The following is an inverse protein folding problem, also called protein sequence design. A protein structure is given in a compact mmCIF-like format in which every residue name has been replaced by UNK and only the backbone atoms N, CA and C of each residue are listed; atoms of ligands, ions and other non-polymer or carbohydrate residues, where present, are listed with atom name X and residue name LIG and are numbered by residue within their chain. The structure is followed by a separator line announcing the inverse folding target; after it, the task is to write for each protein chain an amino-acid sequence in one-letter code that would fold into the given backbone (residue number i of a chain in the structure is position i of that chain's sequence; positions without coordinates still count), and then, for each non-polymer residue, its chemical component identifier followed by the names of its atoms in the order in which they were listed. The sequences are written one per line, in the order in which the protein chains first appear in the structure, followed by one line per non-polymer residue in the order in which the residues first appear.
data_IF_763018004921
#
_entry.id   IF_763018004921
#
_cell.length_a   1.000
_cell.length_b   1.000
_cell.length_c   1.000
_cell.angle_alpha   90.00
_cell.angle_beta   90.00
_cell.angle_gamma   90.00
#
_symmetry.space_group_name_H-M   'P 1'
#
loop_
_entity.id
_entity.type
_entity.pdbx_description
1 polymer ?
#
# COMPACT_ATOMS: atom_id res chain seq x y z
N UNK A 1 -11.78 6.89 -35.16
CA UNK A 1 -11.91 6.10 -33.69
C UNK A 1 -11.85 6.72 -32.68
N UNK A 2 -13.13 5.90 -32.09
CA UNK A 2 -13.58 6.72 -30.73
C UNK A 2 -12.29 6.88 -29.92
N UNK A 3 -12.43 8.40 -29.16
CA UNK A 3 -11.64 8.65 -28.47
C UNK A 3 -11.47 7.53 -27.09
N UNK A 4 -12.06 6.69 -26.89
CA UNK A 4 -11.53 6.16 -25.79
C UNK A 4 -10.64 4.72 -26.31
N UNK A 5 -10.68 4.49 -27.13
CA UNK A 5 -9.74 3.15 -27.93
C UNK A 5 -8.34 3.78 -28.26
N UNK A 6 -8.30 5.00 -28.25
CA UNK A 6 -7.05 5.69 -28.49
C UNK A 6 -5.84 5.79 -26.90
N UNK A 7 -6.98 5.80 -25.71
CA UNK A 7 -6.80 5.92 -24.29
C UNK A 7 -5.89 4.17 -24.20
N UNK A 8 -6.61 3.45 -24.94
CA UNK A 8 -5.90 1.88 -24.31
C UNK A 8 -4.90 1.91 -25.33
N UNK A 9 -4.74 2.24 -25.99
CA UNK A 9 -3.50 2.23 -27.09
C UNK A 9 -2.28 2.88 -26.25
N UNK A 10 -2.20 3.85 -26.27
CA UNK A 10 -1.22 5.15 -25.33
C UNK A 10 -1.29 4.29 -24.13
N UNK A 11 -1.93 3.93 -23.30
CA UNK A 11 -1.69 3.52 -21.82
C UNK A 11 -1.41 1.78 -21.97
N UNK A 12 -1.85 1.18 -22.49
CA UNK A 12 -1.31 -0.38 -22.95
C UNK A 12 -0.04 -0.49 -23.88
N UNK A 13 -0.15 0.35 -24.28
CA UNK A 13 1.50 -0.26 -25.33
C UNK A 13 2.74 0.24 -24.89
N UNK A 14 2.44 0.67 -24.05
CA UNK A 14 4.04 0.83 -23.36
C UNK A 14 3.84 0.19 -22.23
N UNK A 15 2.97 -0.55 -21.22
CA UNK A 15 3.24 -1.59 -20.35
C UNK A 15 2.99 -2.76 -20.98
N UNK A 16 2.31 -2.97 -22.35
CA UNK A 16 3.06 -4.51 -22.92
C UNK A 16 4.55 -4.43 -23.73
N UNK A 17 5.65 -3.19 -23.72
CA UNK A 17 6.65 -3.50 -24.36
C UNK A 17 7.60 -3.58 -22.89
N UNK A 18 7.11 -3.22 -22.42
CA UNK A 18 7.73 -3.79 -20.41
C UNK A 18 7.44 -4.39 -19.96
N UNK A 19 6.48 -5.03 -20.38
CA UNK A 19 6.15 -6.73 -19.86
C UNK A 19 7.46 -7.38 -20.81
N UNK A 20 7.33 -7.22 -22.63
CA UNK A 20 8.31 -8.13 -23.26
C UNK A 20 9.50 -7.77 -22.76
N UNK A 21 10.59 -6.67 -22.94
CA UNK A 21 11.13 -6.64 -21.89
C UNK A 21 11.55 -6.76 -20.83
N UNK A 22 10.88 -6.93 -19.68
CA UNK A 22 10.86 -7.75 -18.33
C UNK A 22 10.73 -9.32 -18.81
N UNK A 23 10.10 -10.06 -19.92
CA UNK A 23 10.27 -11.59 -19.91
C UNK A 23 12.03 -11.58 -20.49
N UNK A 24 12.08 -10.71 -21.20
CA UNK A 24 13.76 -11.10 -22.10
C UNK A 24 14.90 -11.02 -20.60
N UNK A 25 14.68 -9.82 -19.70
CA UNK A 25 15.80 -9.71 -19.03
C UNK A 25 15.66 -10.08 -17.63
N UNK A 26 14.12 -10.13 -16.90
CA UNK A 26 13.89 -10.80 -15.51
C UNK A 26 14.58 -12.23 -15.20
N UNK A 27 15.70 -12.52 -14.79
CA UNK A 27 16.16 -13.85 -14.39
C UNK A 27 16.14 -13.97 -13.20
N UNK A 28 15.40 -15.34 -13.07
CA UNK A 28 14.89 -15.44 -11.55
C UNK A 28 15.87 -16.16 -10.21
N UNK A 29 17.25 -16.28 -10.88
CA UNK A 29 18.57 -16.09 -10.14
C UNK A 29 19.49 -15.36 -10.92
N UNK A 30 20.21 -15.00 -9.60
CA UNK A 30 21.87 -13.92 -9.48
C UNK A 30 22.50 -15.16 -10.78
N UNK A 31 23.04 -16.08 -11.04
CA UNK A 31 23.50 -17.27 -12.07
C UNK A 31 23.31 -16.86 -13.01
N UNK A 32 22.34 -16.43 -13.60
CA UNK A 32 21.50 -16.15 -14.87
C UNK A 32 21.18 -14.64 -15.80
N UNK A 33 21.71 -13.60 -14.61
CA UNK A 33 21.42 -12.68 -14.77
C UNK A 33 23.06 -12.01 -15.40
N UNK A 34 22.73 -11.56 -17.06
CA UNK A 34 23.62 -11.64 -18.09
C UNK A 34 24.07 -9.75 -17.53
N UNK A 35 23.28 -9.19 -17.12
CA UNK A 35 23.69 -8.07 -16.83
C UNK A 35 24.45 -7.92 -15.46
N UNK A 36 24.32 -8.59 -14.58
CA UNK A 36 25.22 -8.96 -13.61
C UNK A 36 26.54 -8.95 -13.58
N UNK A 37 27.54 -8.35 -13.19
CA UNK A 37 29.32 -8.87 -12.84
C UNK A 37 29.59 -10.08 -12.82
N UNK A 38 30.42 -10.54 -12.54
CA UNK A 38 30.81 -12.14 -11.80
C UNK A 38 30.88 -11.55 -10.10
N UNK A 39 31.17 -10.52 -10.11
CA UNK A 39 31.87 -9.86 -8.75
C UNK A 39 30.43 -9.68 -8.10
N UNK A 40 29.64 -8.84 -8.53
CA UNK A 40 28.13 -9.22 -7.82
C UNK A 40 27.42 -10.32 -7.35
N UNK A 41 27.10 -10.57 -8.47
CA UNK A 41 26.80 -12.13 -8.86
C UNK A 41 27.00 -12.89 -7.51
N UNK A 42 28.53 -13.00 -7.50
CA UNK A 42 28.90 -13.78 -6.14
C UNK A 42 28.34 -12.96 -5.15
N UNK A 43 28.20 -11.97 -4.71
CA UNK A 43 28.07 -11.16 -3.77
C UNK A 43 26.64 -11.11 -3.44
N UNK A 44 26.07 -11.17 -4.44
CA UNK A 44 24.12 -11.36 -4.26
C UNK A 44 23.60 -13.14 -3.80
N UNK A 45 24.50 -13.81 -4.32
CA UNK A 45 24.89 -15.63 -4.08
C UNK A 45 24.70 -15.39 -2.63
N UNK A 46 26.09 -14.90 -2.54
CA UNK A 46 26.21 -15.28 -0.80
C UNK A 46 25.21 -14.42 -0.27
N UNK A 47 24.91 -13.30 -0.15
CA UNK A 47 23.96 -12.61 0.52
C UNK A 47 22.42 -13.41 0.71
N UNK A 48 22.15 -13.92 -0.38
CA UNK A 48 20.59 -15.04 -0.48
C UNK A 48 21.33 -16.22 0.43
N UNK A 49 22.29 -16.97 0.11
CA UNK A 49 22.14 -17.90 0.93
C UNK A 49 21.88 -17.72 2.30
N UNK A 50 23.30 -16.49 2.71
CA UNK A 50 23.02 -16.02 4.47
C UNK A 50 21.63 -15.50 4.61
N UNK A 51 20.89 -14.90 4.02
CA UNK A 51 19.78 -15.13 4.34
C UNK A 51 18.86 -16.16 4.60
N UNK A 52 18.94 -17.03 3.57
CA UNK A 52 18.21 -18.69 3.70
C UNK A 52 18.70 -19.34 4.76
N UNK A 53 19.88 -19.23 5.44
CA UNK A 53 20.83 -20.36 6.32
C UNK A 53 19.86 -18.82 7.60
N UNK A 54 19.38 -17.87 7.51
CA UNK A 54 19.20 -17.18 8.89
C UNK A 54 17.89 -17.63 9.08
N UNK A 55 17.35 -17.97 8.13
CA UNK A 55 15.57 -18.23 7.86
C UNK A 55 14.91 -19.65 8.06
N UNK A 56 16.21 -20.23 8.69
CA UNK A 56 16.03 -22.24 8.65
C UNK A 56 14.93 -22.54 9.68
N UNK A 57 13.86 -22.54 9.99
CA UNK A 57 12.51 -22.66 10.58
C UNK A 57 11.99 -23.11 9.60
N UNK A 58 11.66 -24.81 10.14
CA UNK A 58 10.82 -25.36 8.92
C UNK A 58 9.47 -24.97 9.17
N UNK A 59 8.86 -24.48 8.07
CA UNK A 59 8.07 -23.51 7.96
C UNK A 59 6.71 -24.56 8.47
N UNK A 60 6.26 -24.03 9.20
CA UNK A 60 4.66 -24.58 9.41
C UNK A 60 3.83 -24.47 8.16
N UNK A 61 3.11 -25.54 7.41
CA UNK A 61 2.35 -25.31 6.17
C UNK A 61 1.72 -24.22 5.65
N UNK A 62 1.19 -23.83 4.51
CA UNK A 62 0.55 -23.23 4.16
C UNK A 62 -0.86 -22.66 5.13
N UNK A 63 -1.76 -23.56 5.64
CA UNK A 63 -2.67 -23.64 6.19
C UNK A 63 -2.15 -23.20 7.68
N UNK A 64 -1.33 -23.22 8.04
CA UNK A 64 -0.77 -22.63 9.54
C UNK A 64 -0.74 -21.21 9.61
N UNK A 65 0.38 -20.75 7.93
CA UNK A 65 0.85 -19.34 8.05
C UNK A 65 -0.80 -18.55 7.68
N UNK A 66 -1.56 -19.17 7.52
CA UNK A 66 -3.02 -18.28 7.18
C UNK A 66 -3.88 -18.32 8.45
N UNK A 67 -3.64 -19.72 9.39
CA UNK A 67 -4.57 -19.48 10.85
C UNK A 67 -3.35 -19.00 11.76
N UNK A 68 -2.29 -18.24 11.73
CA UNK A 68 -1.84 -17.51 12.14
C UNK A 68 -2.25 -16.35 12.52
N UNK A 69 -2.57 -15.67 14.38
CA UNK A 69 -3.65 -14.79 14.66
C UNK A 69 -3.03 -13.64 14.11
N UNK A 70 -1.30 -13.24 13.89
CA UNK A 70 -1.03 -12.15 13.39
C UNK A 70 -0.85 -11.83 12.06
N UNK A 71 -1.21 -12.90 11.19
CA UNK A 71 -1.48 -12.90 9.56
C UNK A 71 -3.01 -12.23 9.38
N UNK A 72 -4.03 -13.07 10.43
CA UNK A 72 -5.13 -12.58 10.53
C UNK A 72 -5.41 -11.26 10.73
N UNK A 73 -4.63 -10.86 11.81
CA UNK A 73 -4.92 -9.46 12.24
C UNK A 73 -4.38 -8.61 11.02
N UNK A 74 -3.22 -8.93 10.39
CA UNK A 74 -2.78 -8.03 9.04
C UNK A 74 -3.60 -8.00 7.80
N UNK A 75 -4.38 -8.98 8.22
CA UNK A 75 -5.12 -9.58 7.06
C UNK A 75 -6.50 -8.32 6.99
N UNK A 76 -6.76 -8.19 8.40
CA UNK A 76 -8.11 -7.53 8.68
C UNK A 76 -7.59 -6.04 8.31
N UNK A 77 -6.45 -5.70 9.13
CA UNK A 77 -5.86 -4.52 8.78
C UNK A 77 -6.23 -4.03 7.43
N UNK A 78 -4.99 -4.61 6.39
CA UNK A 78 -5.14 -4.73 5.23
C UNK A 78 -6.32 -4.31 4.31
N UNK A 79 -7.60 -5.19 4.73
CA UNK A 79 -9.17 -5.12 3.99
C UNK A 79 -9.30 -4.15 4.70
N UNK A 80 -8.97 -2.93 5.41
CA UNK A 80 -9.25 -1.76 6.46
C UNK A 80 -8.65 -0.95 5.12
N UNK A 81 -7.31 -0.88 5.13
CA UNK A 81 -7.03 0.02 3.74
C UNK A 81 -7.51 -0.49 2.91
N UNK A 82 -7.74 -1.30 2.22
CA UNK A 82 -8.32 -1.52 0.96
C UNK A 82 -9.76 -0.76 0.73
N UNK A 83 -10.61 -1.13 2.09
CA UNK A 83 -11.38 -0.13 1.88
C UNK A 83 -11.39 1.38 1.92
N UNK A 84 -10.16 1.74 2.45
CA UNK A 84 -10.07 3.17 2.51
C UNK A 84 -9.40 3.51 0.75
N UNK A 85 -8.89 2.94 0.19
CA UNK A 85 -8.18 3.13 -0.81
C UNK A 85 -9.48 3.23 -1.86
N UNK A 86 -9.99 2.25 -1.78
CA UNK A 86 -11.16 2.06 -2.63
C UNK A 86 -12.47 2.73 -2.59
N UNK A 87 -13.08 3.47 -1.42
CA UNK A 87 -13.68 4.15 -1.09
C UNK A 87 -13.36 5.67 -1.31
N UNK A 88 -12.31 6.14 -1.01
CA UNK A 88 -11.80 7.37 -1.59
C UNK A 88 -11.33 7.44 -3.36
N UNK A 89 -10.80 6.32 -4.22
CA UNK A 89 -10.39 6.05 -5.25
C UNK A 89 -11.89 6.09 -6.03
N UNK A 90 -13.00 5.30 -5.80
CA UNK A 90 -14.49 5.55 -6.64
C UNK A 90 -15.11 7.10 -6.10
N UNK A 91 -15.01 7.35 -4.83
CA UNK A 91 -16.28 8.37 -4.73
C UNK A 91 -15.44 9.47 -4.43
N UNK A 92 -13.85 9.86 -4.38
CA UNK A 92 -13.60 11.33 -4.36
C UNK A 92 -13.56 12.12 -5.72
N UNK A 93 -14.32 11.58 -7.18
CA UNK A 93 -13.97 12.49 -7.78
C UNK A 93 -15.60 12.52 -7.99
N UNK A 94 -16.79 11.80 -7.13
CA UNK A 94 -18.11 11.63 -7.33
C UNK A 94 -18.74 12.59 -6.26
N UNK A 95 -17.97 12.73 -5.16
CA UNK A 95 -17.45 13.95 -4.66
C UNK A 95 -17.56 15.48 -4.87
N UNK A 96 -16.22 15.78 -5.17
CA UNK A 96 -16.05 17.06 -6.17
C UNK A 96 -17.22 17.06 -7.20
N UNK A 97 -17.98 16.44 -8.02
CA UNK A 97 -18.36 16.55 -8.96
C UNK A 97 -19.79 16.96 -8.04
N UNK A 98 -20.36 16.57 -7.21
CA UNK A 98 -21.56 17.01 -6.15
C UNK A 98 -21.47 18.48 -6.14
N UNK A 99 -19.93 18.76 -5.42
CA UNK A 99 -19.74 20.08 -4.96
C UNK A 99 -20.11 21.06 -6.41
N UNK A 100 -20.53 21.10 -7.24
CA UNK A 100 -20.96 21.83 -8.78
C UNK A 100 -19.57 21.78 -9.76
N UNK A 101 -18.35 21.40 -9.71
CA UNK A 101 -17.22 21.49 -10.16
C UNK A 101 -17.96 20.21 -12.36
N UNK A 102 -16.96 21.25 -13.14
CA UNK A 102 -17.32 20.60 -14.39
C UNK A 102 -16.21 19.32 -14.02
N UNK A 103 -16.71 18.21 -15.49
CA UNK A 103 -16.00 17.46 -15.58
C UNK A 103 -14.44 17.54 -15.51
N UNK A 104 -13.87 18.59 -16.61
CA UNK A 104 -12.86 18.88 -16.68
C UNK A 104 -11.54 19.32 -15.62
N UNK A 105 -12.51 20.38 -14.30
CA UNK A 105 -12.10 20.88 -13.35
C UNK A 105 -12.16 19.86 -12.41
N UNK A 106 -12.82 18.55 -12.03
CA UNK A 106 -12.59 17.71 -11.96
C UNK A 106 -10.93 16.81 -11.91
N UNK A 107 -10.74 16.77 -13.11
CA UNK A 107 -9.34 16.34 -13.73
C UNK A 107 -8.54 16.60 -12.80
N UNK A 108 -8.55 18.15 -13.29
CA UNK A 108 -7.78 19.24 -12.75
C UNK A 108 -6.86 18.99 -11.20
N UNK A 109 -8.49 19.16 -10.56
CA UNK A 109 -8.57 19.10 -9.05
C UNK A 109 -7.88 17.59 -8.06
N UNK A 110 -8.28 16.63 -8.87
CA UNK A 110 -7.85 15.40 -8.31
C UNK A 110 -6.52 15.15 -8.27
N UNK A 111 -5.52 15.95 -9.39
CA UNK A 111 -4.24 16.06 -9.26
C UNK A 111 -3.81 16.17 -8.37
N UNK A 112 -3.88 17.41 -7.59
CA UNK A 112 -3.24 17.45 -6.16
C UNK A 112 -3.53 16.66 -5.00
N UNK A 113 -4.69 15.81 -4.42
CA UNK A 113 -4.30 14.19 -3.82
C UNK A 113 -3.32 13.30 -4.26
N UNK A 114 -3.34 13.38 -5.51
CA UNK A 114 -2.31 12.10 -6.46
C UNK A 114 -1.31 12.15 -6.31
N UNK A 115 -1.08 14.05 -6.72
CA UNK A 115 0.50 14.46 -6.36
C UNK A 115 1.01 14.17 -4.52
N UNK A 116 -0.08 14.35 -3.46
CA UNK A 116 0.65 14.42 -2.21
C UNK A 116 0.55 12.77 -1.97
N UNK A 117 0.00 12.47 -2.22
CA UNK A 117 0.04 10.43 -2.16
C UNK A 117 1.57 9.99 -2.80
N UNK A 118 1.76 10.40 -3.95
CA UNK A 118 3.08 10.29 -4.21
C UNK A 118 3.98 10.74 -3.56
N UNK A 119 4.53 11.95 -3.14
CA UNK A 119 4.98 12.14 -2.19
C UNK A 119 5.07 11.52 -0.95
N UNK A 120 4.02 11.24 -0.62
CA UNK A 120 4.21 10.60 0.74
C UNK A 120 4.03 9.24 0.39
N UNK A 121 4.63 8.39 -0.54
CA UNK A 121 4.68 7.32 -1.09
C UNK A 121 6.30 7.20 -1.00
N UNK A 122 7.12 8.76 -1.58
CA UNK A 122 8.10 8.09 -1.89
C UNK A 122 9.15 8.83 -0.28
N UNK A 123 8.52 9.77 0.57
CA UNK A 123 8.73 10.05 1.63
C UNK A 123 8.58 8.93 2.84
N UNK A 124 7.95 8.53 3.07
CA UNK A 124 7.73 7.42 3.85
C UNK A 124 8.24 5.94 3.55
N UNK A 125 8.66 5.45 2.58
CA UNK A 125 9.28 4.70 1.78
C UNK A 125 10.42 4.71 2.36
N UNK A 126 11.28 5.80 1.67
CA UNK A 126 12.53 6.44 2.76
C UNK A 126 13.01 6.16 3.54
N UNK A 127 11.94 7.07 4.22
CA UNK A 127 11.85 7.15 5.77
C UNK A 127 11.98 6.04 6.47
N UNK A 128 11.49 4.79 6.17
CA UNK A 128 11.24 3.20 6.40
C UNK A 128 12.39 3.13 6.43
N UNK A 129 12.87 2.88 4.96
CA UNK A 129 13.95 2.34 5.07
C UNK A 129 15.48 2.50 5.86
N UNK A 130 15.18 3.71 5.86
CA UNK A 130 16.72 4.49 6.71
C UNK A 130 16.37 4.20 8.59
N UNK A 131 15.20 4.17 8.64
CA UNK A 131 14.98 4.09 10.02
C UNK A 131 14.77 2.25 10.62
N UNK A 132 14.52 1.56 9.72
CA UNK A 132 13.55 0.25 10.15
C UNK A 132 12.71 0.27 10.67
N UNK A 133 12.09 1.75 11.12
CA UNK A 133 10.36 1.16 12.03
C UNK A 133 9.60 0.87 11.49
N UNK A 134 9.91 0.32 10.53
CA UNK A 134 8.25 -0.05 9.33
C UNK A 134 7.29 -0.36 10.20
N UNK A 135 6.65 -0.39 11.20
CA UNK A 135 5.19 -0.20 12.12
C UNK A 135 4.78 0.59 12.16
N UNK A 136 5.76 1.67 12.78
CA UNK A 136 5.14 3.18 12.61
C UNK A 136 5.37 3.78 11.44
N UNK A 137 5.53 3.60 10.50
CA UNK A 137 5.78 3.66 8.73
C UNK A 137 4.54 3.30 8.51
N UNK A 138 3.79 2.45 8.90
CA UNK A 138 2.86 2.12 8.45
C UNK A 138 1.42 2.52 9.23
N UNK A 139 1.60 2.52 11.01
CA UNK A 139 0.30 3.14 11.34
C UNK A 139 0.09 4.40 11.68
N UNK A 140 1.75 5.32 11.34
CA UNK A 140 1.29 6.64 11.14
C UNK A 140 0.28 7.41 9.87
N UNK A 141 0.73 6.89 9.12
CA UNK A 141 0.26 7.31 7.57
C UNK A 141 -1.18 6.58 7.36
N UNK A 142 -1.37 5.39 7.84
CA UNK A 142 -2.65 4.88 8.40
C UNK A 142 -3.49 5.88 8.79
N UNK A 143 -3.29 5.96 9.96
CA UNK A 143 -4.18 7.21 10.93
C UNK A 143 -4.05 8.13 10.47
N UNK A 144 -3.29 8.88 9.33
CA UNK A 144 -3.49 10.25 9.23
C UNK A 144 -4.74 10.09 7.89
N UNK A 145 -4.28 8.73 7.18
CA UNK A 145 -5.61 8.61 5.82
C UNK A 145 -6.68 8.90 6.73
N UNK A 146 -6.88 7.67 7.83
CA UNK A 146 -8.40 7.93 8.38
C UNK A 146 -8.83 9.49 8.80
N UNK A 147 -8.04 10.07 10.15
CA UNK A 147 -8.23 11.49 10.06
C UNK A 147 -8.53 12.41 8.66
N UNK A 148 -7.72 12.11 7.67
CA UNK A 148 -8.32 12.69 6.24
C UNK A 148 -9.50 12.60 5.41
N UNK A 149 -10.14 11.11 5.48
CA UNK A 149 -11.07 11.18 5.16
C UNK A 149 -12.19 11.29 6.00
N UNK A 150 -12.45 11.32 7.65
CA UNK A 150 -13.08 11.76 8.38
C UNK A 150 -13.00 13.53 8.23
N UNK A 151 -12.10 13.81 8.22
CA UNK A 151 -12.53 15.68 7.71
C UNK A 151 -12.85 16.16 6.82
N UNK A 152 -12.31 15.48 5.99
CA UNK A 152 -13.12 15.30 4.18
C UNK A 152 -14.83 15.29 4.20
N UNK A 153 -15.52 14.72 5.45
CA UNK A 153 -16.85 14.12 4.82
C UNK A 153 -17.29 15.24 6.06
N UNK A 154 -16.68 15.83 6.93
CA UNK A 154 -16.93 17.19 7.84
C UNK A 154 -16.69 18.39 6.93
N UNK A 155 -15.68 18.43 6.46
CA UNK A 155 -15.46 19.72 5.44
C UNK A 155 -16.19 19.56 4.04
N UNK A 156 -17.30 18.78 4.20
CA UNK A 156 -17.50 19.07 2.57
C UNK A 156 -18.66 20.68 2.07
N UNK A 157 -18.69 21.30 3.14
CA UNK A 157 -19.30 22.79 3.01
C UNK A 157 -18.38 23.95 2.25
N UNK A 158 -17.15 22.87 2.54
CA UNK A 158 -16.02 24.19 1.43
C UNK A 158 -14.77 23.19 0.88
N UNK A 159 -15.17 23.42 -0.51
CA UNK A 159 -14.02 22.53 -1.84
C UNK A 159 -12.86 22.83 -1.25
N UNK A 160 -12.35 24.03 -0.90
CA UNK A 160 -11.09 24.32 -0.69
C UNK A 160 -10.48 23.31 0.38
N UNK A 161 -11.23 23.15 1.66
CA UNK A 161 -11.07 22.45 2.76
C UNK A 161 -11.31 20.70 2.61
N UNK A 162 -11.85 20.00 1.52
CA UNK A 162 -12.65 18.98 1.28
C UNK A 162 -11.35 18.57 0.63
N UNK A 163 -10.67 19.02 -0.40
CA UNK A 163 -9.60 18.81 -1.19
C UNK A 163 -8.34 18.71 -0.27
N UNK A 164 -8.47 19.56 0.84
CA UNK A 164 -6.87 19.67 1.33
C UNK A 164 -7.15 18.43 2.54
N UNK A 165 -8.18 18.07 3.14
CA UNK A 165 -8.39 16.97 3.40
C UNK A 165 -8.29 15.39 2.33
N UNK A 166 -8.67 15.65 1.76
CA UNK A 166 -8.33 14.18 0.47
C UNK A 166 -6.43 14.15 0.45
N UNK A 167 -5.70 15.85 0.11
CA UNK A 167 -4.43 15.54 0.08
C UNK A 167 -3.87 14.51 2.04
N UNK A 168 -4.00 14.93 2.55
CA UNK A 168 -4.36 14.48 3.62
C UNK A 168 -4.09 13.04 3.54
N UNK A 169 -5.55 12.35 3.29
CA UNK A 169 -5.98 11.09 3.47
C UNK A 169 -5.04 9.78 2.66
N UNK A 170 -4.99 10.72 1.11
CA UNK A 170 -4.24 10.37 0.23
C UNK A 170 -2.59 9.77 -0.12
N UNK A 171 -1.99 11.12 0.61
CA UNK A 171 -1.16 10.98 0.93
C UNK A 171 -0.57 9.76 2.42
N UNK A 172 -1.63 10.14 3.97
CA UNK A 172 -1.73 9.00 4.38
C UNK A 172 -1.39 7.66 3.56
N UNK A 173 -2.49 7.07 2.91
CA UNK A 173 -2.82 5.57 2.17
C UNK A 173 -2.09 5.71 1.75
N UNK A 174 -0.87 6.19 0.58
CA UNK A 174 -0.27 5.97 -0.63
C UNK A 174 1.02 5.77 0.13
N UNK A 175 1.51 6.23 1.31
CA UNK A 175 2.60 6.30 2.18
C UNK A 175 2.17 4.95 2.79
N UNK A 176 1.54 4.69 3.12
CA UNK A 176 0.69 2.82 3.94
C UNK A 176 1.19 1.59 3.45
N UNK A 177 0.61 1.52 1.74
CA UNK A 177 0.89 0.54 0.99
C UNK A 177 2.59 0.16 0.94
N UNK A 178 3.63 0.28 0.53
CA UNK A 178 4.74 -0.33 -0.09
C UNK A 178 5.07 -0.87 1.83
N UNK A 179 5.11 0.07 2.56
CA UNK A 179 5.66 -0.05 3.76
C UNK A 179 5.22 -1.30 4.14
N UNK A 180 3.37 -1.40 4.47
CA UNK A 180 3.03 -2.30 5.20
C UNK A 180 3.33 -3.93 4.14
N UNK A 181 3.72 -4.46 2.95
CA UNK A 181 4.16 -5.47 2.81
C UNK A 181 5.27 -6.15 3.14
N UNK A 182 6.59 -5.26 4.02
CA UNK A 182 7.40 -5.20 4.75
C UNK A 182 7.04 -6.06 5.74
N UNK A 183 5.89 -5.75 6.71
CA UNK A 183 4.99 -6.32 7.80
C UNK A 183 5.25 -8.16 7.81
N UNK A 184 4.32 -8.46 6.51
CA UNK A 184 4.14 -9.96 6.61
C UNK A 184 5.36 -10.78 6.23
N UNK A 185 5.91 -10.60 5.14
CA UNK A 185 7.27 -11.07 4.77
C UNK A 185 8.25 -11.27 5.70
N UNK A 186 8.35 -9.86 6.60
CA UNK A 186 8.84 -10.71 8.25
C UNK A 186 8.51 -11.14 9.30
N UNK A 187 7.28 -11.06 9.23
CA UNK A 187 6.94 -12.24 10.61
C UNK A 187 7.06 -13.42 9.59
N UNK A 188 6.42 -13.93 8.37
CA UNK A 188 6.69 -15.10 7.74
C UNK A 188 8.08 -15.68 7.04
N UNK A 189 8.59 -16.99 7.64
CA UNK A 189 9.92 -17.14 7.11
C UNK A 189 9.25 -17.71 5.44
N UNK A 190 10.74 -17.95 4.52
CA UNK A 190 10.25 -18.03 3.23
C UNK A 190 9.57 -19.36 2.96
N UNK A 191 8.84 -20.36 3.45
CA UNK A 191 8.29 -21.26 3.13
C UNK A 191 6.55 -21.09 2.64
N UNK A 192 6.45 -20.18 4.21
CA UNK A 192 5.05 -19.95 4.36
C UNK A 192 4.82 -18.54 3.98
N UNK A 193 5.79 -17.73 3.92
CA UNK A 193 5.28 -16.16 3.42
C UNK A 193 4.79 -16.15 2.20
N UNK A 194 4.34 -17.24 1.24
CA UNK A 194 3.38 -17.35 -0.05
C UNK A 194 1.92 -17.26 -0.31
N UNK A 195 1.79 -18.13 0.92
CA UNK A 195 0.66 -18.32 1.11
C UNK A 195 0.22 -17.35 2.30
N UNK A 196 0.67 -16.93 3.23
CA UNK A 196 -0.43 -15.92 3.41
C UNK A 196 -0.23 -14.27 3.49
N UNK A 197 0.58 -14.15 2.23
CA UNK A 197 0.34 -13.10 1.41
C UNK A 197 -0.41 -13.33 0.50
N UNK A 198 -0.59 -14.76 -0.14
CA UNK A 198 -1.60 -14.57 -0.98
C UNK A 198 -3.11 -14.60 -0.50
N UNK A 199 -3.32 -14.94 0.79
CA UNK A 199 -4.13 -15.24 1.80
C UNK A 199 -5.08 -13.37 2.11
N UNK A 200 -3.76 -12.38 2.54
CA UNK A 200 -3.75 -10.96 2.66
C UNK A 200 -4.19 -10.46 1.40
N UNK A 201 -3.68 -10.53 0.40
CA UNK A 201 -4.24 -9.95 -0.85
C UNK A 201 -5.26 -10.28 -1.27
N UNK A 202 -5.84 -11.48 -1.51
CA UNK A 202 -6.91 -12.21 -1.73
C UNK A 202 -8.20 -11.67 -0.83
N UNK A 203 -7.78 -11.36 0.49
CA UNK A 203 -8.93 -10.56 1.61
C UNK A 203 -8.72 -9.17 0.88
N UNK A 204 -7.90 -8.45 0.32
CA UNK A 204 -7.55 -7.26 0.26
C UNK A 204 -8.62 -6.91 -0.87
N UNK A 205 -8.57 -7.62 -1.54
CA UNK A 205 -9.50 -7.57 -3.51
C UNK A 205 -11.20 -7.91 -3.04
N UNK A 206 -11.24 -8.80 -1.98
CA UNK A 206 -12.66 -8.84 -1.14
C UNK A 206 -13.09 -7.40 -0.56
N UNK A 207 -12.70 -6.76 -0.11
CA UNK A 207 -12.76 -5.41 0.88
C UNK A 207 -12.57 -4.75 -0.63
N UNK A 208 -12.16 -4.82 -1.43
CA UNK A 208 -12.73 -3.72 -3.07
C UNK A 208 -13.71 -4.13 -3.53
N UNK A 209 -14.07 -5.20 -3.29
CA UNK A 209 -15.71 -5.31 -4.28
C UNK A 209 -16.85 -4.92 -3.18
N UNK A 210 -16.59 -5.10 -1.94
CA UNK A 210 -17.75 -4.38 -0.92
C UNK A 210 -17.51 -3.38 -0.76
N UNK A 211 -16.76 -3.00 -0.42
CA UNK A 211 -16.29 -1.62 -0.09
C UNK A 211 -16.92 -0.37 -0.55
N UNK A 212 -17.13 -0.35 -2.02
CA UNK A 212 -17.63 0.59 -2.93
C UNK A 212 -19.60 0.70 -2.54
N UNK A 213 -19.85 -0.84 -2.39
CA UNK A 213 -21.73 -1.04 -1.97
C UNK A 213 -21.56 -0.71 -0.74
N UNK A 214 -20.79 -0.87 0.47
CA UNK A 214 -21.09 -0.46 1.89
C UNK A 214 -21.13 1.07 1.62
N UNK A 215 -20.27 1.77 1.37
CA UNK A 215 -20.26 3.00 0.94
C UNK A 215 -21.36 4.26 -0.02
N UNK A 216 -21.91 3.23 -0.66
CA UNK A 216 -23.36 3.58 -1.77
C UNK A 216 -24.10 3.41 -1.00
N UNK A 217 -24.30 2.32 0.07
CA UNK A 217 -25.71 2.04 0.75
C UNK A 217 -25.69 3.13 2.05
N UNK A 218 -24.35 3.74 2.25
CA UNK A 218 -24.29 4.77 3.65
C UNK A 218 -24.56 6.18 2.95
N UNK A 219 -24.83 6.22 1.64
CA UNK A 219 -24.67 7.55 1.22
C UNK A 219 -26.05 7.53 1.08
N UNK A 220 -26.38 6.90 0.33
CA UNK A 220 -28.10 6.70 -0.25
C UNK A 220 -28.93 6.61 0.94
N UNK A 221 -28.45 5.97 2.11
CA UNK A 221 -29.39 6.23 3.56
C UNK A 221 -29.27 7.36 3.94
N UNK A 222 -27.92 8.10 4.12
CA UNK A 222 -27.73 9.21 4.68
C UNK A 222 -27.89 10.07 3.97
N UNK A 223 -28.05 10.37 2.93
CA UNK A 223 -28.38 11.35 1.79
C UNK A 223 -27.13 12.19 1.46
N UNK A 224 -25.99 12.01 1.81
CA UNK A 224 -24.64 12.89 1.47
C UNK A 224 -23.49 11.82 1.77
N UNK A 225 -22.16 12.40 1.31
CA UNK A 225 -21.12 12.13 1.61
C UNK A 225 -20.48 11.96 2.55
N UNK A 226 -21.05 12.45 4.07
CA UNK A 226 -20.76 12.52 5.15
C UNK A 226 -19.94 11.57 6.21
N UNK A 227 -21.12 10.49 6.25
CA UNK A 227 -21.40 9.66 6.77
C UNK A 227 -20.51 8.15 6.13
N UNK A 228 -20.48 8.06 4.46
CA UNK A 228 -19.61 7.23 4.24
C UNK A 228 -18.32 8.02 4.49
N UNK A 229 -17.99 8.89 4.48
CA UNK A 229 -16.15 9.41 4.48
C UNK A 229 -15.96 9.51 6.20
N UNK A 230 -16.94 9.22 6.58
CA UNK A 230 -16.37 9.50 8.26
C UNK A 230 -16.57 7.39 8.99
N UNK A 231 -17.48 6.96 8.65
CA UNK A 231 -17.13 5.26 8.48
C UNK A 231 -16.00 4.97 7.67
N UNK A 232 -15.49 5.34 6.69
CA UNK A 232 -14.16 4.97 5.89
C UNK A 232 -13.11 5.49 6.67
N UNK A 233 -13.20 6.48 7.23
CA UNK A 233 -11.83 6.83 7.90
C UNK A 233 -11.96 6.49 9.58
N UNK A 234 -12.99 5.81 10.35
CA UNK A 234 -13.28 5.00 11.69
C UNK A 234 -12.79 3.56 11.07
N UNK A 235 -12.80 2.93 9.63
CA UNK A 235 -11.94 1.59 9.25
C UNK A 235 -10.74 1.95 9.16
N UNK A 236 -10.42 3.42 8.62
CA UNK A 236 -8.90 3.04 8.49
C UNK A 236 -8.15 2.83 10.24
N UNK A 237 -8.95 4.03 10.93
CA UNK A 237 -8.10 3.79 12.14
C UNK A 237 -8.32 2.63 12.96
N UNK A 238 -9.46 2.20 12.94
CA UNK A 238 -9.35 0.33 13.64
C UNK A 238 -8.08 -0.22 13.09
N UNK A 239 -8.03 -0.36 11.58
CA UNK A 239 -6.69 -0.78 10.64
C UNK A 239 -5.61 -0.52 11.43
N UNK A 240 -5.39 1.13 11.74
CA UNK A 240 -3.98 1.52 12.15
C UNK A 240 -3.62 0.32 13.53
N UNK A 241 -4.93 0.59 14.72
CA UNK A 241 -4.95 0.15 15.85
C UNK A 241 -5.02 -1.02 16.15
N UNK A 242 -5.82 -1.88 14.95
CA UNK A 242 -5.16 -3.73 14.94
C UNK A 242 -3.49 -4.24 13.98
N UNK A 243 -3.23 -3.04 13.53
CA UNK A 243 -1.46 -3.34 13.56
C UNK A 243 -0.91 -3.16 14.56
N UNK A 244 -1.18 -2.03 15.49
CA UNK A 244 -0.75 -1.68 16.67
C UNK A 244 -0.78 -3.14 17.66
N UNK A 245 -2.39 -3.33 17.76
CA UNK A 245 -2.18 -4.98 18.43
C UNK A 245 -1.81 -5.87 18.08
N UNK A 246 -1.69 -6.08 16.92
CA UNK A 246 -0.92 -7.39 16.20
C UNK A 246 0.53 -7.94 16.96
N UNK A 247 0.85 -7.02 17.85
CA UNK A 247 2.45 -7.65 18.45
C UNK A 247 3.40 -7.77 17.64
N UNK A 248 3.81 -7.47 16.07
CA UNK A 248 4.45 -7.97 14.97
C UNK A 248 5.81 -6.72 15.33
N UNK A 249 5.62 -5.74 16.12
CA UNK A 249 6.83 -4.95 16.68
C UNK A 249 7.75 -5.67 17.50
N UNK A 250 7.56 -6.78 18.34
CA UNK A 250 8.35 -7.84 18.69
C UNK A 250 9.43 -8.79 17.75
N UNK A 251 8.66 -8.63 16.19
CA UNK A 251 9.25 -9.75 15.21
C UNK A 251 10.06 -9.12 14.48
N UNK A 252 9.91 -7.80 14.69
CA UNK A 252 10.81 -7.22 13.30
C UNK A 252 12.08 -6.90 14.16
N UNK A 253 13.09 -7.27 12.56
CA UNK A 253 14.57 -6.86 12.86
C UNK A 253 14.86 -5.15 13.74
N UNK A 254 15.43 -5.26 15.09
CA UNK A 254 15.96 -4.04 15.61
C UNK A 254 16.15 -3.28 14.47
N UNK A 255 16.01 -1.78 13.76
CA UNK A 255 17.27 -0.92 12.97
C UNK A 255 18.16 -1.16 13.09
N UNK A 256 19.32 -1.65 12.32
CA UNK A 256 21.21 -1.51 12.77
C UNK A 256 21.05 -0.81 13.16
N UNK A 257 22.22 -0.19 13.87
CA UNK A 257 22.62 1.36 14.02
C UNK A 257 23.61 1.66 13.04
N UNK A 258 23.41 2.79 12.44
CA UNK A 258 23.79 2.96 11.14
C UNK A 258 25.47 2.91 11.65
N UNK A 259 25.83 2.00 11.68
CA UNK A 259 27.84 1.52 11.55
C UNK A 259 27.61 0.15 10.74
N UNK A 260 27.72 0.31 9.42
CA UNK A 260 29.44 0.47 9.05
C UNK A 260 29.47 0.82 7.78
N UNK A 261 29.62 1.88 7.61
CA UNK A 261 29.04 2.99 6.01
C UNK A 261 30.77 2.06 5.55
N UNK A 262 31.23 0.81 4.69
CA UNK A 262 31.81 0.26 4.62
C UNK A 262 33.09 1.58 3.54
N UNK A 263 34.20 1.68 4.13
CA UNK A 263 34.88 2.70 3.59
C UNK A 263 34.56 2.59 2.03
N UNK A 264 34.03 3.78 1.26
CA UNK A 264 33.98 3.82 -0.12
C UNK A 264 35.95 4.26 -0.23
N UNK A 265 36.11 3.10 -1.27
CA UNK A 265 37.39 3.05 -1.69
C UNK A 265 37.48 4.24 -3.28
N UNK A 266 38.13 5.07 -3.06
CA UNK A 266 38.36 5.50 -3.96
C UNK A 266 39.40 5.38 -4.85
#
# INVERSE_FOLDING_TARGET
MAGWQWIFLVEGGPAVLLALYAIGTLCDRPAKATWLTAQERTWLQQRLEQEAAGKSGHGKGVLHSILNPTILILTLAYAAMAYGVYALAFFMPLIVKSMGMSNTAIGYVLVLPNICGSIGMILCSRSSDQTGERLWHVVLPVALAGVGAMAAGILLGNIYLTIAAFCVGTFGIASSLPVFWNLPTAYLGAGAAAGGIAFVNSMGNISGYVAPQVTGLLRDSSGGYTVPLVVAGGVLLTGAGLILASGIRKHLPRAATPMEAAPVLH
#
